data_IF_216194130862
#
_entry.id   IF_216194130862
#
_cell.length_a   1.000
_cell.length_b   1.000
_cell.length_c   1.000
_cell.angle_alpha   90.00
_cell.angle_beta   90.00
_cell.angle_gamma   90.00
#
_symmetry.space_group_name_H-M   'P 1'
#
loop_
_entity.id
_entity.type
_entity.pdbx_description
1 polymer ?
#
# COMPACT_ATOMS: atom_id res chain seq x y z
N UNK A 1 -10.53 19.05 29.93
CA UNK A 1 -8.84 20.36 29.83
C UNK A 1 -8.34 19.68 28.70
N UNK A 2 -7.66 18.19 28.63
CA UNK A 2 -6.67 17.88 27.32
C UNK A 2 -7.75 17.70 25.89
N UNK A 3 -8.60 17.04 25.72
CA UNK A 3 -9.73 17.26 24.09
C UNK A 3 -10.02 18.67 23.78
N UNK A 4 -9.82 19.53 24.66
CA UNK A 4 -10.30 21.21 24.31
C UNK A 4 -8.68 21.47 23.81
N UNK A 5 -7.83 21.28 24.50
CA UNK A 5 -6.33 21.71 23.96
C UNK A 5 -6.01 20.84 22.65
N UNK A 6 -6.42 19.62 22.61
CA UNK A 6 -6.12 18.83 21.31
C UNK A 6 -6.94 19.97 20.27
N UNK A 7 -8.17 19.83 20.48
CA UNK A 7 -9.08 20.49 19.15
C UNK A 7 -8.62 22.33 18.94
N UNK A 8 -8.15 22.97 19.51
CA UNK A 8 -7.19 24.20 19.78
C UNK A 8 -6.39 23.96 18.75
N UNK A 9 -5.50 23.01 19.06
CA UNK A 9 -4.50 23.02 18.80
C UNK A 9 -4.29 22.68 17.14
N UNK A 10 -5.13 21.62 16.81
CA UNK A 10 -5.80 21.34 15.67
C UNK A 10 -6.80 22.01 14.55
N UNK A 11 -7.13 23.45 15.40
CA UNK A 11 -8.30 24.05 14.74
C UNK A 11 -7.81 24.47 13.44
N UNK A 12 -6.69 24.91 13.05
CA UNK A 12 -6.12 25.51 11.54
C UNK A 12 -5.50 24.22 10.78
N UNK A 13 -5.34 22.84 11.55
CA UNK A 13 -4.38 21.99 10.48
C UNK A 13 -4.50 21.51 8.99
N UNK A 14 -5.60 22.05 8.45
CA UNK A 14 -5.37 21.82 7.31
C UNK A 14 -5.07 23.05 6.32
N UNK A 15 -5.11 24.48 7.17
CA UNK A 15 -4.15 25.14 6.28
C UNK A 15 -2.78 24.81 6.41
N UNK A 16 -2.41 24.42 7.62
CA UNK A 16 -0.76 24.28 7.92
C UNK A 16 -0.17 23.00 6.99
N UNK A 17 -1.18 22.65 6.93
CA UNK A 17 -0.45 21.02 5.59
C UNK A 17 -0.98 21.41 4.34
N UNK A 18 -1.60 22.45 3.98
CA UNK A 18 -2.08 22.73 2.60
C UNK A 18 -0.69 23.09 1.43
N UNK A 19 0.67 23.59 2.25
CA UNK A 19 1.54 23.85 1.07
C UNK A 19 2.35 22.61 1.26
N UNK A 20 2.27 21.69 1.92
CA UNK A 20 2.67 19.87 1.37
C UNK A 20 1.68 19.52 0.18
N UNK A 21 0.58 19.63 0.49
CA UNK A 21 -0.19 18.88 -0.53
C UNK A 21 -0.46 19.35 -1.98
N UNK A 22 1.02 20.15 -2.12
CA UNK A 22 0.94 20.85 -3.87
C UNK A 22 1.88 19.44 -4.43
N UNK A 23 1.00 18.92 -6.10
CA UNK A 23 1.81 18.39 -6.71
C UNK A 23 2.70 18.53 -7.33
N UNK A 24 3.96 18.84 -7.81
CA UNK A 24 4.98 19.22 -8.15
C UNK A 24 5.70 18.12 -9.61
N UNK A 25 4.93 18.37 -11.00
CA UNK A 25 5.48 17.81 -11.79
C UNK A 25 6.98 17.30 -12.27
N UNK A 26 8.14 18.11 -11.31
CA UNK A 26 9.43 18.20 -12.35
C UNK A 26 9.68 16.96 -11.10
N UNK A 27 9.61 16.93 -9.94
CA UNK A 27 9.75 15.99 -8.83
C UNK A 27 9.22 14.34 -9.32
N UNK A 28 7.76 14.70 -10.10
CA UNK A 28 6.87 13.40 -10.12
C UNK A 28 8.16 13.08 -11.67
N UNK A 29 8.45 13.62 -12.84
CA UNK A 29 9.09 13.10 -13.63
C UNK A 29 10.79 12.55 -12.91
N UNK A 30 10.99 13.26 -12.36
CA UNK A 30 12.36 12.51 -11.47
C UNK A 30 11.92 11.41 -11.08
N UNK A 31 11.30 11.02 -10.18
CA UNK A 31 10.85 9.75 -9.15
C UNK A 31 10.38 8.65 -10.47
N UNK A 32 9.77 9.10 -12.03
CA UNK A 32 9.52 7.99 -12.37
C UNK A 32 10.62 7.69 -13.24
N UNK A 33 11.53 8.38 -13.20
CA UNK A 33 12.85 8.13 -14.39
C UNK A 33 13.75 7.29 -13.57
N UNK A 34 13.54 7.97 -12.14
CA UNK A 34 14.72 7.28 -10.84
C UNK A 34 14.23 5.82 -10.24
N UNK A 35 13.14 5.35 -10.74
CA UNK A 35 12.50 4.16 -10.52
C UNK A 35 12.35 2.75 -11.51
N UNK A 36 11.88 3.58 -12.96
CA UNK A 36 11.52 2.63 -13.38
C UNK A 36 12.77 2.67 -14.51
N UNK A 37 13.62 3.57 -14.73
CA UNK A 37 14.98 3.42 -15.49
C UNK A 37 15.97 1.88 -15.18
N UNK A 38 16.25 2.34 -13.71
CA UNK A 38 17.13 0.93 -12.83
C UNK A 38 16.19 -0.62 -13.07
N UNK A 39 14.85 -0.42 -12.51
CA UNK A 39 14.10 -0.99 -12.63
C UNK A 39 14.28 -2.57 -13.69
N UNK A 40 13.78 -1.51 -14.99
CA UNK A 40 14.06 -2.38 -16.54
C UNK A 40 15.23 -2.48 -17.06
N UNK A 41 16.44 -1.73 -16.60
CA UNK A 41 17.74 -2.10 -16.61
C UNK A 41 18.45 -3.54 -15.81
N UNK A 42 17.48 -3.53 -14.07
CA UNK A 42 17.78 -4.79 -13.24
C UNK A 42 17.32 -5.75 -14.14
N UNK A 43 15.82 -5.68 -14.82
CA UNK A 43 15.20 -6.92 -15.62
C UNK A 43 15.75 -7.59 -16.61
N UNK A 44 16.31 -6.26 -17.64
CA UNK A 44 17.49 -7.01 -18.70
C UNK A 44 18.51 -7.84 -17.91
N UNK A 45 19.07 -7.42 -17.15
CA UNK A 45 20.69 -7.88 -16.51
C UNK A 45 20.18 -9.45 -16.12
N UNK A 46 19.12 -9.58 -15.26
CA UNK A 46 18.34 -10.64 -14.93
C UNK A 46 18.25 -11.50 -15.82
N UNK A 47 17.84 -11.21 -16.68
CA UNK A 47 17.52 -11.75 -18.25
C UNK A 47 18.88 -12.46 -18.97
N UNK A 48 19.71 -12.03 -19.23
CA UNK A 48 21.25 -11.86 -19.51
C UNK A 48 22.05 -12.88 -18.28
N UNK A 49 21.70 -12.72 -16.84
CA UNK A 49 22.51 -13.26 -15.68
C UNK A 49 21.86 -14.61 -16.13
N UNK A 50 20.87 -14.98 -16.55
CA UNK A 50 20.11 -16.36 -16.65
C UNK A 50 21.25 -17.71 -16.96
N UNK A 51 21.99 -17.47 -18.14
CA UNK A 51 22.61 -18.11 -18.44
C UNK A 51 24.00 -18.04 -17.82
N UNK A 52 24.60 -17.61 -16.83
CA UNK A 52 25.52 -17.48 -15.86
C UNK A 52 25.33 -17.98 -14.54
N UNK A 53 24.25 -17.55 -14.13
CA UNK A 53 24.11 -18.22 -12.75
C UNK A 53 22.82 -17.91 -12.19
N UNK A 54 21.81 -18.27 -11.92
CA UNK A 54 20.10 -18.31 -11.61
C UNK A 54 20.79 -17.63 -9.75
N UNK A 55 21.89 -17.76 -9.34
CA UNK A 55 22.19 -17.13 -7.66
C UNK A 55 22.70 -15.79 -8.12
N UNK A 56 22.92 -15.20 -9.04
CA UNK A 56 23.26 -13.91 -9.99
C UNK A 56 21.85 -13.12 -10.04
N UNK A 57 20.84 -14.04 -10.86
CA UNK A 57 19.90 -13.87 -11.08
C UNK A 57 18.81 -13.25 -10.06
N UNK A 58 18.80 -14.70 -8.66
CA UNK A 58 17.91 -13.92 -7.40
C UNK A 58 18.52 -12.64 -6.88
N UNK A 59 19.65 -12.62 -6.80
CA UNK A 59 20.75 -11.27 -6.04
C UNK A 59 20.12 -10.30 -6.54
N UNK A 60 20.18 -9.93 -7.96
CA UNK A 60 19.43 -9.08 -9.33
C UNK A 60 17.87 -8.83 -8.84
N UNK A 61 17.19 -10.09 -8.85
CA UNK A 61 15.47 -9.76 -8.02
C UNK A 61 15.52 -9.28 -6.87
N UNK A 62 16.11 -9.54 -5.76
CA UNK A 62 16.21 -9.16 -4.34
C UNK A 62 16.50 -7.51 -4.63
N UNK A 63 17.60 -7.17 -5.30
CA UNK A 63 17.94 -5.34 -5.27
C UNK A 63 16.48 -5.05 -6.45
N UNK A 64 15.84 -5.94 -7.12
CA UNK A 64 15.20 -5.14 -8.21
C UNK A 64 13.72 -4.92 -7.57
N UNK A 65 13.58 -5.87 -6.41
CA UNK A 65 12.14 -5.58 -5.41
C UNK A 65 12.49 -4.24 -4.99
N UNK A 66 12.88 -4.00 -4.82
CA UNK A 66 13.33 -2.38 -3.97
C UNK A 66 12.67 -1.19 -5.20
N UNK A 67 13.19 -1.59 -5.93
CA UNK A 67 12.59 -0.48 -7.72
C UNK A 67 10.79 -0.74 -8.02
N UNK A 68 10.76 -1.85 -7.85
CA UNK A 68 9.22 -2.29 -7.42
C UNK A 68 8.37 -1.49 -6.21
N UNK A 69 8.95 -1.78 -5.44
CA UNK A 69 8.18 -0.96 -4.33
C UNK A 69 8.00 0.40 -4.59
N UNK A 70 9.34 1.18 -5.06
CA UNK A 70 9.01 2.42 -5.91
C UNK A 70 8.09 2.29 -6.78
N UNK A 71 7.67 1.54 -7.28
CA UNK A 71 6.65 1.75 -8.54
C UNK A 71 5.50 1.60 -7.97
N UNK A 72 5.47 0.63 -7.20
CA UNK A 72 4.25 0.51 -6.02
C UNK A 72 3.96 1.74 -5.42
N UNK A 73 4.99 2.65 -4.84
CA UNK A 73 4.78 3.92 -3.91
C UNK A 73 4.05 4.97 -5.01
N UNK A 74 4.50 5.13 -6.45
CA UNK A 74 4.42 6.13 -7.33
C UNK A 74 2.62 5.65 -7.63
N UNK A 75 2.57 4.40 -7.86
CA UNK A 75 0.70 3.28 -8.25
C UNK A 75 0.04 4.12 -6.89
N UNK A 76 0.61 4.21 -5.46
CA UNK A 76 -0.58 4.28 -4.33
C UNK A 76 -0.57 5.81 -4.70
N UNK A 77 0.11 6.62 -4.82
CA UNK A 77 -0.28 8.28 -4.95
C UNK A 77 -0.89 8.63 -5.95
N UNK A 78 -0.75 8.27 -7.10
CA UNK A 78 -1.79 7.84 -8.42
C UNK A 78 -3.42 7.77 -8.32
N UNK A 79 -3.38 6.45 -7.11
CA UNK A 79 -4.55 5.76 -6.61
C UNK A 79 -5.00 6.90 -5.58
N UNK A 80 -4.56 7.95 -5.17
CA UNK A 80 -4.84 9.28 -3.92
C UNK A 80 -5.09 10.00 -4.86
N UNK A 81 -4.44 10.23 -6.53
CA UNK A 81 -4.97 11.70 -7.54
C UNK A 81 -4.09 12.63 -6.86
N UNK A 82 -2.77 12.23 -6.01
CA UNK A 82 -1.78 13.05 -5.16
C UNK A 82 -0.38 13.13 -6.48
N UNK A 83 -0.48 12.30 -7.28
CA UNK A 83 1.04 12.53 -7.62
C UNK A 83 1.56 13.16 -9.01
N UNK A 84 0.25 13.79 -9.47
CA UNK A 84 0.14 14.69 -10.36
C UNK A 84 -1.19 15.57 -10.22
N UNK A 85 -1.09 16.97 -10.60
CA UNK A 85 -2.19 17.79 -10.74
C UNK A 85 -3.32 17.19 -11.29
N UNK A 86 -2.97 16.73 -12.74
CA UNK A 86 -4.30 15.99 -13.26
C UNK A 86 -4.42 14.25 -12.90
N UNK A 87 -5.50 14.21 -12.81
CA UNK A 87 -6.13 13.09 -12.85
C UNK A 87 -6.36 11.94 -13.67
N UNK A 88 -6.53 12.61 -14.94
CA UNK A 88 -6.38 11.60 -16.20
C UNK A 88 -4.85 11.12 -16.46
N UNK A 89 -3.51 11.69 -16.09
CA UNK A 89 -2.00 10.90 -15.55
C UNK A 89 -1.72 10.32 -14.50
N UNK A 90 -2.71 10.58 -13.61
CA UNK A 90 -2.65 9.86 -12.40
C UNK A 90 -3.16 8.50 -12.70
N UNK A 91 -4.16 8.28 -13.20
CA UNK A 91 -4.97 6.96 -13.79
C UNK A 91 -4.20 5.89 -14.87
N UNK A 92 -3.90 7.07 -15.86
CA UNK A 92 -3.06 6.39 -16.75
C UNK A 92 -1.21 5.47 -16.63
N UNK A 93 -1.18 6.33 -15.44
CA UNK A 93 0.63 6.22 -14.87
C UNK A 93 0.09 5.18 -14.18
N UNK A 94 -0.97 5.27 -12.71
CA UNK A 94 -1.20 3.99 -11.67
C UNK A 94 -1.90 2.75 -12.46
N UNK A 95 -2.27 3.07 -13.64
CA UNK A 95 -2.66 1.75 -14.58
C UNK A 95 -1.35 1.54 -15.29
N UNK A 96 -0.07 2.13 -15.49
CA UNK A 96 1.37 1.33 -15.98
C UNK A 96 1.82 0.74 -15.12
N UNK A 97 1.90 1.47 -13.86
CA UNK A 97 2.49 0.51 -12.68
C UNK A 97 1.95 -0.48 -12.15
N UNK A 98 0.61 -0.79 -12.26
CA UNK A 98 0.01 -2.09 -12.04
C UNK A 98 0.02 -3.22 -12.83
N UNK A 99 0.44 -2.52 -14.21
CA UNK A 99 0.94 -4.02 -15.29
C UNK A 99 2.25 -4.72 -13.80
N UNK A 100 3.21 -3.72 -13.64
CA UNK A 100 4.41 -4.51 -13.05
C UNK A 100 4.47 -5.07 -11.75
N UNK A 101 3.59 -4.51 -10.66
CA UNK A 101 2.73 -4.53 -9.44
C UNK A 101 1.38 -5.69 -9.30
N UNK A 102 1.13 -6.24 -10.71
CA UNK A 102 0.40 -7.32 -10.51
C UNK A 102 -0.88 -6.53 -9.15
N UNK A 103 -1.20 -5.27 -9.60
CA UNK A 103 -2.46 -5.09 -8.73
C UNK A 103 -3.50 -3.76 -9.02
N UNK A 104 -4.46 -4.75 -9.12
CA UNK A 104 -5.69 -4.08 -9.63
C UNK A 104 -5.92 -2.61 -9.52
N UNK A 105 -5.75 -1.52 -10.58
CA UNK A 105 -5.48 -0.18 -10.26
C UNK A 105 -6.45 0.29 -9.69
N UNK A 106 -7.49 0.31 -10.22
CA UNK A 106 -9.15 0.78 -9.92
C UNK A 106 -9.90 -0.25 -9.10
N UNK A 107 -9.71 -1.18 -8.91
CA UNK A 107 -10.11 -1.85 -7.25
C UNK A 107 -9.24 -1.76 -6.52
N UNK A 108 -7.95 -1.76 -5.94
CA UNK A 108 -7.49 -1.41 -5.47
C UNK A 108 -7.33 0.10 -5.11
N UNK A 109 -7.38 0.95 -5.36
CA UNK A 109 -7.46 2.30 -5.29
C UNK A 109 -8.49 2.61 -4.36
N UNK A 110 -10.02 1.97 -4.84
CA UNK A 110 -11.35 2.72 -4.33
C UNK A 110 -11.02 1.67 -2.73
N UNK A 111 -10.79 0.47 -2.22
CA UNK A 111 -10.56 -0.24 -1.24
C UNK A 111 -9.25 0.52 -0.21
N UNK A 112 -8.08 0.76 -0.70
CA UNK A 112 -7.04 1.38 -0.45
C UNK A 112 -7.71 3.00 0.45
N UNK A 113 -8.29 3.79 -0.57
CA UNK A 113 -8.88 5.26 0.00
C UNK A 113 -10.21 4.88 1.35
N UNK A 114 -10.55 4.20 0.67
CA UNK A 114 -11.78 3.61 1.85
C UNK A 114 -11.18 3.24 3.24
N UNK A 115 -10.12 2.12 3.33
CA UNK A 115 -8.85 1.78 4.53
C UNK A 115 -8.58 3.21 5.09
N UNK A 116 -7.83 3.85 4.48
CA UNK A 116 -7.30 5.52 4.62
C UNK A 116 -8.69 6.57 5.65
N UNK A 117 -9.49 6.12 4.72
CA UNK A 117 -10.59 7.16 5.18
C UNK A 117 -11.34 6.72 6.72
N UNK A 118 -10.46 5.31 7.02
CA UNK A 118 -11.63 4.68 8.23
C UNK A 118 -11.14 3.78 9.22
N UNK A 119 -9.22 4.02 8.75
CA UNK A 119 -8.15 3.22 9.56
C UNK A 119 -8.16 3.97 10.91
N UNK A 120 -8.33 3.23 11.83
CA UNK A 120 -8.36 3.50 13.06
C UNK A 120 -9.13 4.00 13.96
N UNK A 121 -10.22 3.56 12.96
CA UNK A 121 -11.72 3.33 13.77
C UNK A 121 -12.48 1.79 13.73
N UNK A 122 -12.21 1.22 15.02
CA UNK A 122 -12.85 0.27 15.24
C UNK A 122 -14.02 -0.17 14.70
N UNK A 123 -15.43 0.68 14.82
CA UNK A 123 -16.37 0.66 14.10
C UNK A 123 -16.56 0.14 12.69
N UNK A 124 -15.24 0.75 11.78
CA UNK A 124 -15.73 0.34 10.20
C UNK A 124 -13.81 -0.49 9.88
N UNK A 125 -13.85 -1.54 10.82
CA UNK A 125 -12.77 -2.68 10.47
C UNK A 125 -13.32 -3.43 8.86
N UNK A 126 -12.82 -4.01 8.43
CA UNK A 126 -12.49 -4.51 7.71
C UNK A 126 -12.03 -4.54 6.26
N UNK A 127 -12.30 -3.75 5.76
CA UNK A 127 -11.62 -3.26 4.16
C UNK A 127 -10.08 -2.62 4.33
N UNK A 128 -9.82 -3.61 3.77
CA UNK A 128 -7.52 -3.43 4.04
C UNK A 128 -7.04 -3.15 4.99
N UNK A 129 -8.42 -3.00 6.22
CA UNK A 129 -7.45 -3.41 7.44
C UNK A 129 -7.12 -4.97 8.09
N UNK A 130 -6.33 -4.71 9.09
CA UNK A 130 -5.90 -6.32 9.90
C UNK A 130 -7.01 -6.04 11.17
N UNK A 131 -7.59 -7.28 11.76
CA UNK A 131 -8.50 -7.38 12.26
C UNK A 131 -8.33 -6.77 13.61
N UNK A 132 -8.54 -6.06 14.60
CA UNK A 132 -8.35 -5.60 15.64
C UNK A 132 -9.24 -6.02 17.20
N UNK A 133 -8.73 -6.41 18.32
CA UNK A 133 -9.63 -6.38 19.52
C UNK A 133 -8.88 -5.50 20.36
N UNK A 134 -10.65 -4.69 20.92
CA UNK A 134 -9.88 -4.20 22.18
C UNK A 134 -9.36 -5.02 23.64
N UNK A 135 -9.48 -4.60 24.30
CA UNK A 135 -8.68 -5.08 25.27
C UNK A 135 -9.89 -5.97 25.91
N UNK A 136 -11.24 -5.67 26.48
CA UNK A 136 -12.33 -6.23 26.70
C UNK A 136 -12.64 -7.39 25.69
N UNK A 137 -12.81 -6.70 24.18
CA UNK A 137 -12.74 -8.01 23.79
C UNK A 137 -12.31 -9.27 23.18
N UNK A 138 -10.72 -9.06 23.44
CA UNK A 138 -9.82 -10.33 23.67
C UNK A 138 -9.70 -10.78 25.13
N UNK A 139 -10.13 -9.85 26.41
CA UNK A 139 -10.22 -11.08 27.69
C UNK A 139 -11.44 -11.71 27.56
N UNK A 140 -12.97 -11.34 26.95
CA UNK A 140 -13.86 -12.61 26.25
C UNK A 140 -13.49 -13.29 25.78
N UNK A 141 -12.52 -12.98 24.87
CA UNK A 141 -12.30 -14.70 24.33
C UNK A 141 -12.29 -16.11 25.33
N UNK A 142 -12.25 -16.89 24.91
CA UNK A 142 -12.18 -18.39 25.14
C UNK A 142 -10.45 -18.47 25.20
N UNK A 143 -9.96 -19.57 26.07
CA UNK A 143 -8.21 -19.63 25.87
C UNK A 143 -7.80 -19.98 24.30
N UNK A 144 -9.14 -20.82 23.82
CA UNK A 144 -8.41 -21.12 22.38
C UNK A 144 -8.59 -20.06 21.40
N UNK A 145 -9.48 -19.18 21.53
CA UNK A 145 -9.56 -17.46 21.08
C UNK A 145 -8.82 -16.97 21.09
N UNK A 146 -8.22 -16.93 22.43
CA UNK A 146 -6.75 -15.96 22.24
C UNK A 146 -5.75 -16.43 21.83
N UNK A 147 -5.33 -17.95 21.96
CA UNK A 147 -4.55 -18.49 21.12
C UNK A 147 -4.25 -18.10 19.70
N UNK A 148 -5.39 -18.25 19.25
CA UNK A 148 -5.83 -17.79 17.63
C UNK A 148 -5.76 -16.66 17.08
N UNK A 149 -5.85 -15.56 18.07
CA UNK A 149 -5.65 -14.14 17.51
C UNK A 149 -4.04 -14.10 17.88
N UNK A 150 -3.42 -14.90 19.30
CA UNK A 150 -2.19 -14.15 19.07
C UNK A 150 -1.41 -14.77 17.93
N UNK A 151 -1.76 -16.37 17.01
CA UNK A 151 -1.09 -17.04 16.15
C UNK A 151 -1.34 -15.91 14.95
N UNK A 152 -2.78 -15.21 14.88
CA UNK A 152 -3.14 -14.14 13.48
C UNK A 152 -2.24 -12.83 13.63
N UNK A 153 -1.79 -12.49 14.71
CA UNK A 153 -1.38 -11.75 15.05
C UNK A 153 0.71 -11.80 15.30
N UNK A 154 0.62 -13.29 15.00
CA UNK A 154 2.37 -12.75 15.06
C UNK A 154 2.89 -12.29 13.56
N UNK A 155 4.11 -12.20 14.27
CA UNK A 155 4.99 -11.28 12.73
C UNK A 155 4.83 -12.44 11.61
N UNK A 156 5.12 -14.10 11.80
CA UNK A 156 5.32 -14.58 10.50
C UNK A 156 4.25 -14.62 9.59
N UNK A 157 2.88 -14.33 10.34
CA UNK A 157 1.49 -14.62 10.09
C UNK A 157 1.17 -13.71 9.52
N UNK A 158 1.15 -12.11 10.14
CA UNK A 158 1.37 -10.60 9.43
C UNK A 158 1.81 -10.21 8.60
N UNK A 159 3.30 -10.53 8.40
CA UNK A 159 4.40 -9.91 7.24
C UNK A 159 4.25 -11.59 6.30
N UNK A 160 4.14 -12.23 6.42
CA UNK A 160 4.51 -13.71 5.43
C UNK A 160 3.18 -14.09 4.72
N UNK A 161 2.17 -14.92 5.61
CA UNK A 161 1.28 -15.68 5.07
C UNK A 161 -0.11 -14.29 4.35
N UNK A 162 -0.29 -13.23 5.60
CA UNK A 162 -1.30 -12.50 5.11
C UNK A 162 -1.41 -11.41 3.41
N UNK A 163 -0.09 -11.09 3.79
CA UNK A 163 0.19 -10.20 2.28
C UNK A 163 0.33 -11.36 1.02
N UNK A 164 0.75 -12.41 1.20
CA UNK A 164 0.07 -13.80 -0.05
C UNK A 164 -1.18 -13.67 -0.32
N UNK A 165 -1.78 -14.16 0.67
CA UNK A 165 -3.08 -13.99 0.64
C UNK A 165 -3.92 -13.35 0.22
N UNK A 166 -3.28 -11.88 0.43
CA UNK A 166 -3.93 -10.79 0.02
C UNK A 166 -3.60 -10.45 -1.75
N UNK A 167 -2.60 -10.61 -1.70
CA UNK A 167 -2.47 -10.14 -3.05
C UNK A 167 -2.54 -11.33 -3.92
N UNK A 168 -2.72 -12.62 -4.22
CA UNK A 168 -3.15 -13.87 -4.62
C UNK A 168 -4.73 -13.83 -4.53
N UNK A 169 -5.56 -13.57 -3.54
CA UNK A 169 -6.76 -13.56 -3.69
C UNK A 169 -7.50 -12.54 -3.16
N UNK A 170 -7.41 -12.11 -2.44
CA UNK A 170 -8.23 -10.66 -2.21
C UNK A 170 -7.86 -9.62 -3.52
N UNK A 171 -6.95 -9.38 -3.94
CA UNK A 171 -6.77 -8.40 -5.14
C UNK A 171 -6.75 -9.39 -6.05
N UNK A 172 -7.34 -10.36 -6.58
CA UNK A 172 -7.40 -11.18 -7.70
C UNK A 172 -9.40 -11.10 -7.78
N UNK A 173 -9.58 -11.19 -6.85
CA UNK A 173 -11.52 -11.56 -6.62
C UNK A 173 -12.18 -10.53 -6.10
N UNK A 174 -13.13 -9.31 -6.67
CA UNK A 174 -13.72 -8.84 -6.34
C UNK A 174 -14.61 -8.89 -4.97
N UNK A 175 -13.95 -9.47 -4.12
CA UNK A 175 -14.84 -9.42 -2.96
C UNK A 175 -15.40 -8.55 -1.79
N UNK A 176 -14.82 -7.35 -2.55
CA UNK A 176 -15.23 -6.01 -1.23
C UNK A 176 -16.00 -5.60 -2.59
N UNK A 177 -17.81 -5.08 -1.91
CA UNK A 177 -18.15 -4.34 -2.82
C UNK A 177 -18.72 -3.11 -1.79
N UNK A 178 -18.05 -1.96 -2.20
CA UNK A 178 -17.98 -0.76 -1.86
C UNK A 178 -19.21 -0.34 -2.31
N UNK A 179 -20.47 0.73 -1.71
CA UNK A 179 -21.35 1.28 -2.15
C UNK A 179 -20.65 2.54 -2.58
N UNK A 180 -21.00 3.22 -4.03
CA UNK A 180 -20.73 4.28 -4.88
C UNK A 180 -21.38 5.19 -4.29
#
# INVERSE_FOLDING_TARGET
MHNQMIKESLKDWRSMLQKYQRPDSKKAAIQIINSYLPFLALWVLMYLSLDWSYFITLGLAAINAFFLVRIFIIQHDCGHQSFFKSKKLNDSLGFVSSFFSSIPYKYWSRTHNAHHAHNGQIEHQGLGDIHYLTTDQYEALSRFGKIRYRIFRSPVVLFLIVPIAYFTVTLRFPLVKLKG
#
